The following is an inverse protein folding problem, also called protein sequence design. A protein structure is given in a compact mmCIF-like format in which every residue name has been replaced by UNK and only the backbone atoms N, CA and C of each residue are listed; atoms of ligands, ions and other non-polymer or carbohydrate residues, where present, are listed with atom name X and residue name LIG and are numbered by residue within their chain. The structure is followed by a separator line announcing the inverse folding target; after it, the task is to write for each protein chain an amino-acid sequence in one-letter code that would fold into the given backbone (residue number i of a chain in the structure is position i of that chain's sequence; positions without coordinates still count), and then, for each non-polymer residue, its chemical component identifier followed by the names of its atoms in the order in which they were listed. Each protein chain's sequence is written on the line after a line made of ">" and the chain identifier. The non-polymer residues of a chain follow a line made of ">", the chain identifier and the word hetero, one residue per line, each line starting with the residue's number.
data_IF_238211056093
#
_entry.id   IF_238211056093
#
_cell.length_a   1.000
_cell.length_b   1.000
_cell.length_c   1.000
_cell.angle_alpha   90.00
_cell.angle_beta   90.00
_cell.angle_gamma   90.00
#
_symmetry.space_group_name_H-M   'P 1'
#
loop_
_entity.id
_entity.type
_entity.pdbx_description
1 polymer ?
#
# COMPACT_ATOMS: atom_id res chain seq x y z
N UNK A 1 -2.27 9.93 -1.55
CA UNK A 1 -3.13 9.02 -2.51
C UNK A 1 -2.94 7.59 -2.13
N UNK A 2 -1.37 6.70 -2.43
CA UNK A 2 -1.25 5.38 -1.55
C UNK A 2 -1.37 5.03 -0.45
N UNK A 3 -1.45 5.93 0.80
CA UNK A 3 -1.06 5.92 1.87
C UNK A 3 0.33 5.82 2.64
N UNK A 4 0.56 4.91 3.46
CA UNK A 4 1.99 4.25 3.85
C UNK A 4 2.46 2.75 2.56
N UNK A 5 2.24 2.69 1.39
CA UNK A 5 2.38 1.61 0.61
C UNK A 5 3.56 1.70 0.04
N UNK A 6 4.20 0.76 0.49
CA UNK A 6 5.36 0.17 -0.53
C UNK A 6 5.09 -0.41 -1.73
N UNK A 7 6.30 -1.03 -3.16
CA UNK A 7 5.85 -0.86 -3.97
C UNK A 7 6.79 -2.36 -4.05
N UNK A 8 7.91 -2.14 -3.25
CA UNK A 8 9.25 -3.51 -3.37
C UNK A 8 9.77 -2.93 -1.94
N UNK A 9 10.84 -4.48 -2.24
CA UNK A 9 11.67 -4.18 -1.05
C UNK A 9 12.65 -3.42 -0.78
N UNK A 10 13.03 -2.18 -1.68
CA UNK A 10 13.82 -1.40 -1.21
C UNK A 10 13.41 -0.18 -0.96
N UNK A 11 11.96 0.09 -1.24
CA UNK A 11 11.09 1.11 -0.50
C UNK A 11 11.30 0.48 1.30
N UNK A 12 10.49 -0.70 1.45
CA UNK A 12 10.81 -1.14 2.89
C UNK A 12 12.53 -0.86 3.01
N UNK A 13 13.17 -1.01 2.87
CA UNK A 13 14.48 -1.09 3.50
C UNK A 13 14.72 0.57 3.70
N UNK A 14 14.73 1.30 2.60
CA UNK A 14 14.35 2.47 2.99
C UNK A 14 13.89 3.60 3.99
N UNK A 15 12.07 2.86 4.24
CA UNK A 15 11.72 3.51 5.13
C UNK A 15 12.29 3.24 6.61
N UNK A 16 12.60 1.56 6.88
CA UNK A 16 12.81 0.93 7.74
C UNK A 16 14.37 1.80 8.24
N UNK A 17 14.90 1.94 7.74
CA UNK A 17 16.61 2.14 7.73
C UNK A 17 16.53 3.32 8.40
N UNK A 18 15.15 4.60 7.11
CA UNK A 18 15.41 6.37 7.59
C UNK A 18 14.84 6.22 9.04
N UNK A 19 13.53 5.36 9.86
CA UNK A 19 13.20 5.44 11.08
C UNK A 19 14.19 4.78 12.10
N UNK A 20 14.57 3.75 11.69
CA UNK A 20 15.96 3.46 12.29
C UNK A 20 17.04 4.13 13.14
N UNK A 21 17.00 4.98 11.84
CA UNK A 21 18.26 6.28 12.19
C UNK A 21 17.95 7.20 13.22
N UNK A 22 16.38 7.59 12.84
CA UNK A 22 15.25 8.51 13.60
C UNK A 22 15.30 8.20 15.05
N UNK A 23 15.11 6.96 15.47
CA UNK A 23 14.75 6.32 16.55
C UNK A 23 16.53 6.07 17.49
N UNK A 24 17.37 5.90 16.83
CA UNK A 24 18.64 5.27 17.06
C UNK A 24 18.94 5.88 18.85
N UNK A 25 18.66 6.99 19.12
CA UNK A 25 18.75 7.63 20.62
C UNK A 25 18.27 6.99 21.16
N UNK A 26 16.85 7.02 20.92
CA UNK A 26 15.68 6.39 21.89
C UNK A 26 15.73 4.98 22.24
N UNK A 27 16.49 4.15 21.02
CA UNK A 27 16.39 2.72 21.15
C UNK A 27 17.29 2.51 22.39
N UNK A 28 17.94 3.07 22.85
CA UNK A 28 19.02 2.60 24.21
C UNK A 28 17.97 2.56 25.36
N UNK A 29 17.19 3.69 25.47
CA UNK A 29 15.95 3.67 26.65
C UNK A 29 14.75 2.92 26.40
N UNK A 30 14.34 2.85 25.29
CA UNK A 30 13.03 2.16 24.89
C UNK A 30 12.71 1.00 23.76
N UNK A 31 11.75 0.43 24.24
CA UNK A 31 11.83 -1.31 23.32
C UNK A 31 10.90 -0.96 21.89
N UNK A 32 11.04 -1.37 21.02
CA UNK A 32 10.08 -1.21 19.57
C UNK A 32 9.49 -2.21 19.75
N UNK A 33 8.23 -1.71 19.41
CA UNK A 33 6.77 -2.71 19.34
C UNK A 33 6.10 -2.26 18.02
N UNK A 34 6.06 -3.99 17.69
CA UNK A 34 5.52 -4.19 16.27
C UNK A 34 4.16 -5.02 16.09
N UNK A 35 3.82 -5.02 15.35
CA UNK A 35 2.55 -5.17 14.99
C UNK A 35 1.99 -5.19 13.37
N UNK A 36 1.97 -6.37 13.30
CA UNK A 36 1.53 -7.19 11.19
C UNK A 36 0.52 -7.48 11.70
N UNK A 37 -0.50 -7.39 10.58
CA UNK A 37 -1.98 -7.46 10.22
C UNK A 37 -2.14 -7.78 9.07
N UNK A 38 -2.59 -8.86 8.39
CA UNK A 38 -2.76 -8.92 6.84
C UNK A 38 -4.31 -9.06 7.03
N UNK A 39 -5.01 -8.21 5.79
CA UNK A 39 -6.21 -8.38 5.67
C UNK A 39 -6.88 -9.84 5.02
N UNK A 40 -8.00 -9.98 5.47
CA UNK A 40 -8.55 -11.62 5.13
C UNK A 40 -9.44 -11.28 3.60
N UNK A 41 -9.12 -11.97 2.82
CA UNK A 41 -9.36 -11.88 1.61
C UNK A 41 -9.34 -10.43 0.49
N UNK A 42 -8.33 -9.84 0.68
CA UNK A 42 -8.37 -8.36 0.29
C UNK A 42 -9.39 -7.66 -0.86
N UNK A 43 -8.81 -9.11 -2.30
CA UNK A 43 -9.39 -8.35 -3.52
C UNK A 43 -10.79 -8.71 -3.28
N UNK A 44 -11.31 -9.69 -2.56
CA UNK A 44 -12.83 -9.90 -2.44
C UNK A 44 -13.43 -9.13 -1.55
N UNK A 45 -12.80 -8.55 -0.61
CA UNK A 45 -13.78 -7.52 0.21
C UNK A 45 -14.04 -5.85 0.12
N UNK A 46 -13.22 -5.84 -1.10
CA UNK A 46 -13.32 -4.39 -1.88
C UNK A 46 -14.72 -3.80 -2.11
N UNK A 47 -15.06 -3.02 -1.53
CA UNK A 47 -16.04 -2.58 -1.71
C UNK A 47 -16.28 -1.55 -2.93
N UNK A 48 -17.19 -1.96 -4.01
CA UNK A 48 -17.51 -1.18 -5.53
C UNK A 48 -17.37 0.45 -5.56
N UNK A 49 -19.03 0.52 -4.40
CA UNK A 49 -18.88 1.77 -4.76
C UNK A 49 -18.04 3.00 -3.75
N UNK A 50 -17.51 2.49 -2.79
CA UNK A 50 -16.26 3.20 -2.19
C UNK A 50 -15.47 3.22 -2.82
N UNK A 51 -14.59 2.49 -3.41
CA UNK A 51 -13.49 1.93 -4.56
C UNK A 51 -14.47 3.21 -5.51
N UNK A 52 -15.38 2.94 -6.47
CA UNK A 52 -15.74 4.29 -7.15
C UNK A 52 -15.84 5.81 -6.85
N UNK A 53 -15.54 6.01 -5.45
CA UNK A 53 -15.97 7.44 -4.66
C UNK A 53 -14.62 7.90 -4.87
N UNK A 54 -13.69 7.10 -4.03
CA UNK A 54 -12.11 7.18 -4.39
C UNK A 54 -11.43 7.38 -5.45
N UNK A 55 -12.23 6.85 -6.40
CA UNK A 55 -11.30 7.38 -7.94
C UNK A 55 -11.70 8.46 -8.54
N UNK A 56 -12.76 8.88 -8.25
CA UNK A 56 -13.68 9.89 -8.56
C UNK A 56 -12.77 11.00 -8.00
N UNK A 57 -12.39 10.85 -6.51
CA UNK A 57 -11.47 11.79 -5.39
C UNK A 57 -10.06 12.22 -6.09
N UNK A 58 -9.60 11.12 -6.71
CA UNK A 58 -8.37 11.27 -7.50
C UNK A 58 -8.38 11.71 -8.43
N UNK A 59 -9.38 11.28 -9.42
CA UNK A 59 -9.52 11.76 -10.97
C UNK A 59 -10.09 13.40 -10.57
N UNK A 60 -8.82 14.09 -10.61
CA UNK A 60 -9.34 15.81 -10.52
C UNK A 60 -9.22 16.57 -11.51
N UNK A 61 -8.54 15.85 -12.90
CA UNK A 61 -8.48 16.96 -14.06
C UNK A 61 -9.62 16.40 -15.25
N UNK A 62 -10.03 17.51 -15.81
CA UNK A 62 -11.64 16.54 -16.65
C UNK A 62 -10.53 15.98 -18.11
N UNK A 63 -9.02 16.24 -17.97
CA UNK A 63 -8.39 15.51 -19.11
C UNK A 63 -7.45 15.22 -18.93
N UNK A 64 -6.50 13.41 -19.32
CA UNK A 64 -5.57 13.45 -19.04
C UNK A 64 -4.75 13.44 -20.12
N UNK A 65 -3.34 13.93 -20.38
CA UNK A 65 -2.61 13.78 -21.75
C UNK A 65 -1.55 12.46 -21.44
N UNK A 66 -1.61 11.54 -21.90
CA UNK A 66 -0.53 10.06 -21.88
C UNK A 66 0.36 10.21 -23.22
N UNK A 67 1.54 10.01 -22.61
CA UNK A 67 2.41 10.39 -23.74
C UNK A 67 3.21 8.69 -23.39
N UNK A 68 3.64 8.14 -24.54
CA UNK A 68 4.53 6.86 -24.77
C UNK A 68 5.95 7.19 -24.71
N UNK A 69 6.12 6.62 -23.38
CA UNK A 69 7.85 6.53 -23.08
C UNK A 69 8.48 5.16 -23.28
N UNK A 70 9.57 5.43 -23.65
CA UNK A 70 10.58 4.40 -23.39
C UNK A 70 11.65 4.18 -22.52
N UNK A 71 12.06 3.52 -21.15
CA UNK A 71 13.06 3.87 -20.59
C UNK A 71 13.80 2.67 -21.15
N UNK A 72 15.16 3.13 -21.16
CA UNK A 72 16.17 2.26 -21.63
C UNK A 72 17.57 2.22 -20.47
N UNK A 73 17.45 1.13 -20.04
CA UNK A 73 18.78 0.71 -18.33
C UNK A 73 19.55 0.07 -19.29
N UNK A 74 20.86 0.39 -19.31
CA UNK A 74 22.27 -0.63 -19.98
C UNK A 74 22.57 -0.89 -18.43
N UNK A 75 22.70 -2.29 -18.92
CA UNK A 75 23.63 -3.22 -17.72
C UNK A 75 25.14 -3.51 -17.92
N UNK A 76 25.81 -2.43 -17.76
CA UNK A 76 27.46 -2.77 -17.52
C UNK A 76 27.66 -4.49 -17.57
N UNK A 77 27.53 -4.53 -15.91
CA UNK A 77 27.39 -5.71 -15.65
C UNK A 77 27.16 -7.31 -16.58
N UNK A 78 26.22 -6.56 -17.36
CA UNK A 78 25.58 -8.33 -18.05
C UNK A 78 25.61 -7.54 -19.46
N UNK A 79 26.28 -6.73 -19.76
CA UNK A 79 26.46 -6.69 -21.27
C UNK A 79 25.03 -5.91 -22.29
N UNK A 80 24.14 -5.91 -21.51
CA UNK A 80 22.77 -6.21 -21.95
C UNK A 80 22.12 -4.36 -21.77
N UNK A 81 21.28 -4.20 -22.99
CA UNK A 81 20.27 -3.14 -22.60
C UNK A 81 19.03 -3.25 -22.19
N UNK A 82 18.15 -3.26 -21.37
CA UNK A 82 17.27 -3.45 -21.24
C UNK A 82 15.75 -2.43 -21.70
N UNK A 83 14.75 -2.83 -22.24
CA UNK A 83 13.67 -1.86 -22.84
C UNK A 83 12.28 -1.50 -21.90
N UNK A 84 11.62 -0.54 -21.52
CA UNK A 84 10.29 -0.81 -20.57
C UNK A 84 9.81 0.19 -22.06
N UNK A 85 8.48 0.08 -21.99
CA UNK A 85 7.76 0.97 -22.68
C UNK A 85 6.64 1.51 -21.71
N UNK A 86 6.34 2.36 -21.41
CA UNK A 86 5.54 2.45 -20.66
C UNK A 86 4.41 3.98 -21.07
N UNK A 87 3.31 4.62 -20.71
CA UNK A 87 2.68 5.48 -20.53
C UNK A 87 2.95 6.52 -19.66
N UNK A 88 2.52 7.98 -19.42
CA UNK A 88 3.22 8.61 -18.66
C UNK A 88 2.04 9.65 -18.68
N UNK A 89 1.36 9.89 -17.64
CA UNK A 89 0.18 10.99 -17.83
C UNK A 89 0.98 12.17 -17.25
N UNK A 90 0.55 13.32 -17.87
CA UNK A 90 1.45 14.65 -17.54
C UNK A 90 0.37 15.19 -16.83
N UNK A 91 1.09 15.97 -15.75
CA UNK A 91 -0.40 16.94 -15.39
C UNK A 91 -0.23 18.18 -16.14
N UNK A 92 -1.84 19.28 -15.93
CA UNK A 92 -1.71 20.48 -16.44
C UNK A 92 0.11 21.43 -16.88
N UNK A 93 0.30 21.10 -18.28
CA UNK A 93 1.18 21.96 -18.88
C UNK A 93 1.80 20.46 -19.59
N UNK A 94 2.31 21.39 -20.87
CA UNK A 94 3.33 21.13 -21.71
C UNK A 94 4.67 21.01 -20.77
N UNK A 95 5.34 21.30 -19.78
CA UNK A 95 6.19 21.27 -19.23
C UNK A 95 6.83 19.41 -18.98
N UNK A 96 7.71 19.35 -19.38
CA UNK A 96 8.62 18.25 -19.43
C UNK A 96 9.41 17.62 -18.30
N UNK A 97 9.04 18.37 -17.06
CA UNK A 97 9.04 18.20 -15.95
C UNK A 97 7.76 17.26 -14.74
N UNK A 98 6.95 16.99 -15.59
CA UNK A 98 6.32 16.43 -14.86
C UNK A 98 6.30 15.11 -14.36
N UNK A 99 7.36 14.48 -15.35
CA UNK A 99 7.71 13.39 -15.33
C UNK A 99 8.05 12.91 -13.66
N UNK A 100 7.49 12.22 -13.05
CA UNK A 100 7.56 11.68 -11.51
C UNK A 100 7.90 10.60 -12.24
N UNK A 101 8.54 9.68 -12.71
CA UNK A 101 9.80 8.64 -12.87
C UNK A 101 10.32 9.11 -12.40
N UNK A 102 10.27 9.24 -10.89
CA UNK A 102 11.79 9.07 -9.95
C UNK A 102 12.63 7.52 -10.90
N UNK A 103 13.43 7.38 -11.14
CA UNK A 103 14.24 6.39 -11.42
C UNK A 103 14.69 5.84 -10.36
N UNK A 104 14.16 4.92 -9.34
CA UNK A 104 14.67 4.28 -8.28
C UNK A 104 15.54 3.85 -8.74
N UNK A 105 16.27 3.12 -9.91
CA UNK A 105 17.65 2.67 -9.92
C UNK A 105 18.81 3.35 -10.99
N UNK A 106 19.99 4.02 -10.47
CA UNK A 106 20.49 4.95 -10.91
C UNK A 106 20.90 4.59 -12.57
N UNK A 107 21.17 5.20 -13.73
CA UNK A 107 21.50 4.87 -14.57
C UNK A 107 20.19 4.54 -15.55
N UNK A 108 19.61 5.20 -16.51
CA UNK A 108 18.88 5.10 -17.58
C UNK A 108 17.82 6.15 -18.34
N UNK A 109 18.38 6.14 -20.19
CA UNK A 109 17.47 7.31 -20.71
C UNK A 109 15.80 6.78 -20.59
N UNK A 110 15.18 7.84 -20.47
CA UNK A 110 13.85 8.07 -20.59
C UNK A 110 13.57 8.46 -22.28
N UNK A 111 13.40 8.31 -23.72
CA UNK A 111 12.61 8.59 -24.41
C UNK A 111 11.44 8.90 -24.77
N UNK A 112 11.24 9.99 -25.20
CA UNK A 112 9.64 10.07 -25.70
C UNK A 112 9.17 9.80 -27.05
N UNK A 113 8.74 9.03 -27.26
CA UNK A 113 8.19 7.90 -28.88
C UNK A 113 7.48 9.08 -29.69
N UNK A 114 7.19 10.96 -28.98
CA UNK A 114 6.57 11.78 -29.48
C UNK A 114 5.12 11.36 -29.63
N UNK A 115 4.57 10.62 -29.06
CA UNK A 115 3.53 10.01 -29.30
C UNK A 115 2.36 10.97 -27.98
N UNK A 116 1.15 11.55 -28.23
CA UNK A 116 0.35 12.50 -27.16
C UNK A 116 -0.82 11.63 -27.92
N UNK A 117 -1.70 10.67 -26.43
CA UNK A 117 -3.05 10.59 -26.73
C UNK A 117 -3.45 11.18 -25.36
N UNK A 118 -4.35 11.80 -25.58
CA UNK A 118 -5.57 12.42 -24.59
C UNK A 118 -6.93 11.33 -24.33
N UNK A 119 -6.87 11.71 -22.93
CA UNK A 119 -8.09 10.74 -22.39
C UNK A 119 -8.85 11.51 -21.61
N UNK A 120 -10.54 11.73 -21.82
CA UNK A 120 -11.10 12.37 -20.96
C UNK A 120 -11.31 11.41 -19.72
N UNK A 121 -11.89 12.38 -18.30
CA UNK A 121 -12.23 12.08 -17.37
C UNK A 121 -13.46 10.84 -17.47
N UNK A 122 -14.32 10.96 -18.02
CA UNK A 122 -15.51 10.71 -18.25
C UNK A 122 -15.30 9.09 -18.89
N UNK A 123 -14.29 9.22 -20.01
CA UNK A 123 -14.38 7.70 -20.25
C UNK A 123 -13.23 6.90 -19.79
N UNK A 124 -12.40 7.29 -18.94
CA UNK A 124 -11.79 6.60 -17.44
C UNK A 124 -12.54 6.22 -16.73
N UNK A 125 -13.34 7.12 -15.86
CA UNK A 125 -14.80 6.86 -15.22
C UNK A 125 -15.41 5.56 -15.68
N UNK A 126 -15.95 5.52 -17.16
CA UNK A 126 -16.37 4.39 -17.62
C UNK A 126 -15.79 3.14 -17.50
N UNK A 127 -14.57 3.14 -18.05
CA UNK A 127 -13.76 1.98 -18.36
C UNK A 127 -13.41 1.40 -16.53
N UNK A 128 -13.19 2.23 -15.81
CA UNK A 128 -12.93 1.83 -14.42
C UNK A 128 -14.23 0.95 -13.64
N UNK A 129 -15.36 1.91 -13.87
CA UNK A 129 -16.72 1.47 -13.55
C UNK A 129 -17.19 0.07 -14.55
N UNK A 130 -16.70 -0.02 -15.52
CA UNK A 130 -17.28 -1.24 -16.23
C UNK A 130 -16.06 -2.21 -15.70
N UNK A 131 -14.88 -2.33 -15.41
CA UNK A 131 -13.99 -3.13 -14.83
C UNK A 131 -14.07 -3.65 -13.43
N UNK A 132 -14.72 -2.84 -12.29
CA UNK A 132 -15.13 -3.14 -10.75
C UNK A 132 -17.17 -3.60 -10.43
N UNK A 133 -17.72 -2.80 -11.51
CA UNK A 133 -19.25 -3.69 -11.56
C UNK A 133 -19.51 -4.00 -12.58
N UNK A 134 -18.57 -4.62 -14.19
CA UNK A 134 -19.24 -5.23 -14.82
C UNK A 134 -18.24 -6.72 -15.11
N UNK A 135 -17.65 -6.46 -13.95
CA UNK A 135 -17.58 -7.96 -13.95
C UNK A 135 -17.82 -9.41 -14.17
N UNK A 136 -18.02 -10.15 -15.38
CA UNK A 136 -18.79 -11.14 -15.58
C UNK A 136 -18.19 -12.79 -15.03
N UNK A 137 -18.16 -13.46 -14.54
CA UNK A 137 -17.18 -14.78 -14.14
C UNK A 137 -17.98 -16.13 -14.66
N UNK A 138 -17.68 -17.14 -15.35
CA UNK A 138 -18.46 -18.06 -16.19
C UNK A 138 -17.89 -19.44 -15.67
N UNK A 139 -18.41 -19.95 -14.71
CA UNK A 139 -18.19 -20.66 -14.21
C UNK A 139 -19.31 -22.16 -14.11
N UNK A 140 -18.60 -22.96 -15.09
CA UNK A 140 -19.39 -24.68 -15.87
C UNK A 140 -20.27 -23.74 -17.03
N UNK A 141 -21.26 -23.98 -16.53
CA UNK A 141 -22.49 -23.44 -17.85
C UNK A 141 -23.62 -22.23 -16.90
N UNK A 142 -23.09 -21.18 -15.70
CA UNK A 142 -23.80 -20.71 -15.32
C UNK A 142 -22.45 -19.23 -15.37
N UNK A 143 -23.69 -18.16 -15.38
CA UNK A 143 -22.73 -16.59 -15.94
C UNK A 143 -22.96 -15.94 -14.07
N UNK A 144 -21.96 -15.59 -13.64
CA UNK A 144 -22.24 -14.77 -11.91
C UNK A 144 -21.64 -13.61 -12.44
N UNK A 145 -22.37 -12.30 -11.83
CA UNK A 145 -21.90 -10.62 -11.48
C UNK A 145 -20.76 -10.71 -10.46
N UNK A 146 -19.69 -10.63 -10.57
CA UNK A 146 -19.00 -10.27 -8.83
C UNK A 146 -20.03 -8.89 -8.24
N UNK A 147 -20.45 -8.46 -7.11
CA UNK A 147 -21.21 -8.00 -6.25
C UNK A 147 -20.24 -6.94 -5.48
N UNK A 148 -19.04 -7.85 -5.43
CA UNK A 148 -18.11 -7.33 -3.88
C UNK A 148 -16.50 -7.65 -4.13
N UNK A 149 -15.56 -6.75 -4.55
CA UNK A 149 -14.24 -7.07 -4.51
C UNK A 149 -14.00 -6.99 -5.88
N UNK A 150 -12.52 -7.16 -6.37
CA UNK A 150 -12.32 -6.64 -7.83
C UNK A 150 -11.75 -8.29 -8.64
N UNK A 151 -11.49 -8.34 -9.67
CA UNK A 151 -10.92 -9.40 -10.24
C UNK A 151 -9.39 -9.82 -10.28
N UNK A 152 -9.14 -11.11 -9.55
CA UNK A 152 -7.77 -11.70 -9.89
C UNK A 152 -7.01 -12.01 -10.86
N UNK A 153 -5.90 -11.38 -10.74
CA UNK A 153 -5.40 -11.08 -12.63
C UNK A 153 -5.37 -10.08 -13.24
N UNK A 154 -6.24 -9.33 -13.15
CA UNK A 154 -6.26 -8.18 -14.01
C UNK A 154 -5.24 -7.02 -13.27
N UNK A 155 -4.16 -6.63 -14.25
CA UNK A 155 -3.45 -5.64 -14.06
C UNK A 155 -3.89 -4.00 -13.37
N UNK A 156 -4.95 -4.02 -13.26
CA UNK A 156 -4.91 -2.90 -12.78
C UNK A 156 -5.43 -2.85 -11.30
N UNK A 157 -6.33 -4.68 -10.83
CA UNK A 157 -6.45 -4.85 -9.57
C UNK A 157 -5.56 -4.33 -8.06
N UNK A 158 -4.12 -5.05 -8.57
CA UNK A 158 -3.44 -4.66 -7.45
C UNK A 158 -3.11 -3.23 -7.24
N UNK A 159 -3.27 -2.25 -7.65
CA UNK A 159 -3.25 -0.44 -7.67
C UNK A 159 -4.75 -0.19 -7.25
N UNK A 160 -5.69 -0.72 -7.46
CA UNK A 160 -6.78 -0.47 -7.25
C UNK A 160 -6.88 -0.97 -5.74
N UNK A 161 -6.52 -1.77 -5.40
CA UNK A 161 -6.60 -2.28 -3.93
C UNK A 161 -5.73 -1.77 -3.17
N UNK A 162 -4.55 -1.29 -3.69
CA UNK A 162 -3.43 -0.36 -2.69
C UNK A 162 -4.23 1.16 -2.81
N UNK A 163 -4.88 1.52 -3.63
CA UNK A 163 -5.76 2.72 -3.04
C UNK A 163 -7.13 2.77 -2.62
N UNK A 164 -7.59 1.57 -2.09
CA UNK A 164 -8.87 1.38 -1.50
C UNK A 164 -8.07 1.41 -0.40
N UNK A 165 -6.61 0.70 0.63
CA UNK A 165 -6.39 0.33 1.61
C UNK A 165 -5.82 1.92 1.69
N UNK A 166 -5.28 2.53 1.09
CA UNK A 166 -3.99 4.06 1.26
C UNK A 166 -5.45 5.18 1.61
N UNK A 167 -6.42 4.65 0.94
CA UNK A 167 -7.72 5.71 1.09
C UNK A 167 -8.46 5.92 2.95
N UNK A 168 -8.12 4.19 3.38
CA UNK A 168 -8.66 3.15 4.21
C UNK A 168 -7.81 4.10 5.17
N UNK A 169 -6.20 3.92 5.60
CA UNK A 169 -4.86 4.61 6.03
C UNK A 169 -5.72 5.99 6.11
N UNK A 170 -5.60 6.42 5.64
CA UNK A 170 -5.65 7.79 5.61
C UNK A 170 -6.63 8.94 6.41
N UNK A 171 -7.85 7.85 5.99
CA UNK A 171 -9.56 8.71 6.34
C UNK A 171 -9.70 8.19 7.60
N UNK A 172 -8.96 6.94 8.07
CA UNK A 172 -9.42 6.28 9.14
C UNK A 172 -8.25 5.67 10.40
N UNK A 173 -7.53 4.85 9.96
CA UNK A 173 -6.37 4.87 10.71
C UNK A 173 -5.14 5.94 11.08
N UNK A 174 -4.92 6.70 10.41
CA UNK A 174 -3.70 7.46 10.73
C UNK A 174 -4.71 9.05 12.14
N UNK A 175 -5.68 9.03 11.56
CA UNK A 175 -6.53 9.64 12.27
C UNK A 175 -6.84 9.60 13.53
N UNK A 176 -7.32 8.07 13.70
CA UNK A 176 -7.61 7.31 15.03
C UNK A 176 -6.01 7.28 15.75
N UNK A 177 -4.66 7.23 15.05
CA UNK A 177 -3.40 7.68 15.36
C UNK A 177 -3.31 8.61 16.00
N UNK A 178 -3.71 9.68 15.67
CA UNK A 178 -3.27 11.22 16.00
C UNK A 178 -3.87 11.55 16.73
N UNK A 179 -5.46 11.15 17.20
CA UNK A 179 -6.75 11.94 17.74
C UNK A 179 -6.16 10.99 19.38
N UNK A 180 -5.37 10.00 19.60
CA UNK A 180 -4.99 9.70 20.36
C UNK A 180 -3.51 10.31 21.49
N UNK A 181 -2.98 11.26 20.71
CA UNK A 181 -1.93 11.69 20.87
C UNK A 181 -2.24 13.70 21.06
N UNK A 182 -3.26 13.88 21.18
CA UNK A 182 -3.81 15.30 21.86
C UNK A 182 -3.23 16.14 23.10
N UNK A 183 -2.05 15.54 23.68
CA UNK A 183 -1.51 16.06 24.47
C UNK A 183 -0.18 16.97 24.32
N UNK A 184 0.66 16.55 23.45
CA UNK A 184 2.02 17.62 22.71
C UNK A 184 2.25 17.71 21.56
N UNK A 185 2.47 19.17 21.39
CA UNK A 185 3.09 19.48 19.74
C UNK A 185 4.10 19.13 19.53
N UNK A 186 4.31 18.69 18.39
CA UNK A 186 5.96 18.90 17.54
C UNK A 186 7.01 18.01 17.66
N UNK A 187 6.58 16.89 17.61
CA UNK A 187 7.82 15.68 17.48
C UNK A 187 7.52 15.27 16.49
N UNK A 188 8.71 14.28 15.86
CA UNK A 188 8.95 13.32 14.71
C UNK A 188 8.35 12.18 14.59
N UNK A 189 7.81 11.60 14.14
CA UNK A 189 7.27 10.19 13.99
C UNK A 189 6.96 9.55 14.84
N UNK A 190 6.71 9.38 16.04
CA UNK A 190 6.76 8.02 17.01
C UNK A 190 6.21 6.56 16.19
N UNK A 191 6.03 6.31 15.25
CA UNK A 191 5.73 5.26 14.77
C UNK A 191 5.98 5.50 13.17
N UNK A 192 6.27 4.30 12.83
CA UNK A 192 6.60 3.82 11.21
C UNK A 192 5.03 3.22 11.06
N UNK A 193 4.51 3.38 9.86
CA UNK A 193 3.46 2.31 9.26
C UNK A 193 3.96 2.44 7.87
N UNK A 194 4.10 0.65 7.39
CA UNK A 194 3.78 0.47 6.25
C UNK A 194 2.98 -0.63 5.38
N UNK A 195 2.70 -0.36 4.48
CA UNK A 195 1.79 -1.74 3.71
C UNK A 195 2.63 -2.35 2.33
N UNK A 196 2.55 -3.43 2.16
CA UNK A 196 2.69 -4.40 1.02
C UNK A 196 1.26 -5.04 0.19
N UNK A 197 0.80 -4.09 -0.41
CA UNK A 197 -0.69 -4.21 -0.65
C UNK A 197 -1.51 -4.27 0.13
N UNK A 198 -1.96 -5.52 1.10
CA UNK A 198 -2.52 -5.69 1.68
C UNK A 198 -2.21 -5.98 3.53
N UNK A 199 -1.16 -6.48 3.03
CA UNK A 199 -0.02 -6.75 4.46
C UNK A 199 0.06 -5.62 5.22
N UNK A 200 -0.24 -5.09 6.69
CA UNK A 200 -0.09 -3.60 7.27
C UNK A 200 0.91 -4.10 8.38
N UNK A 201 2.26 -3.26 8.02
CA UNK A 201 2.89 -3.54 9.23
C UNK A 201 2.92 -1.95 9.86
N UNK A 202 3.13 -2.22 11.20
CA UNK A 202 3.33 -0.92 12.44
C UNK A 202 4.30 -0.81 13.38
N UNK A 203 5.22 0.08 13.45
CA UNK A 203 6.33 0.12 14.43
C UNK A 203 6.48 1.15 15.13
N UNK A 204 6.34 0.99 16.74
CA UNK A 204 6.32 2.57 17.63
C UNK A 204 7.29 2.08 18.56
N UNK A 205 7.96 3.74 19.42
CA UNK A 205 8.70 2.86 20.73
C UNK A 205 7.30 2.75 21.79
N UNK A 206 6.64 3.18 21.69
CA UNK A 206 5.37 3.29 22.40
C UNK A 206 4.38 2.14 22.33
N UNK A 207 4.20 1.18 23.91
CA UNK A 207 3.74 0.04 23.88
C UNK A 207 2.06 0.54 23.49
N UNK A 208 1.90 1.03 24.39
CA UNK A 208 0.35 1.88 24.26
C UNK A 208 -0.15 2.38 22.49
N UNK A 209 0.62 2.78 22.16
CA UNK A 209 0.63 3.17 20.69
C UNK A 209 0.33 1.97 19.73
N UNK A 210 1.24 0.87 20.04
CA UNK A 210 1.23 -0.30 18.75
C UNK A 210 -0.02 -0.81 19.92
N UNK A 211 -0.48 -1.18 20.71
CA UNK A 211 -1.68 -1.62 21.25
C UNK A 211 -3.42 -1.07 20.78
N UNK A 212 -3.30 0.64 20.59
CA UNK A 212 -4.14 0.83 20.21
C UNK A 212 -4.28 0.63 18.69
N UNK A 213 -3.26 0.22 17.64
CA UNK A 213 -3.42 0.10 16.05
C UNK A 213 -3.92 -1.29 15.97
N UNK A 214 -3.36 -2.08 17.45
CA UNK A 214 -3.56 -4.05 17.47
C UNK A 214 -5.33 -3.76 17.29
N UNK A 215 -5.52 -3.06 18.29
CA UNK A 215 -7.00 -3.22 18.76
C UNK A 215 -8.13 -2.69 17.74
N UNK A 216 -7.54 -1.39 16.91
CA UNK A 216 -8.37 -1.16 15.68
C UNK A 216 -8.35 -1.35 14.52
N UNK A 217 -6.94 -2.49 14.24
CA UNK A 217 -7.09 -3.31 13.35
C UNK A 217 -8.39 -4.63 13.34
N UNK A 218 -8.34 -4.88 14.65
CA UNK A 218 -8.72 -5.83 14.86
C UNK A 218 -10.17 -5.66 15.12
N UNK A 219 -10.96 -4.62 15.05
CA UNK A 219 -12.67 -4.03 15.00
C UNK A 219 -12.81 -4.18 13.60
N UNK A 220 -11.94 -4.43 12.59
CA UNK A 220 -12.46 -3.74 11.54
C UNK A 220 -12.72 -2.42 10.92
N UNK A 221 -13.47 -2.33 9.79
CA UNK A 221 -13.75 -1.42 9.25
C UNK A 221 -14.80 -1.59 8.16
N UNK A 222 -16.15 -1.40 9.14
CA UNK A 222 -17.61 -1.58 8.47
C UNK A 222 -17.39 -0.90 7.05
N UNK A 223 -17.26 0.53 7.17
CA UNK A 223 -17.61 0.95 5.58
C UNK A 223 -16.73 1.13 4.41
N UNK A 224 -15.52 0.07 4.81
CA UNK A 224 -14.49 -0.85 3.78
C UNK A 224 -14.96 -1.63 3.95
N UNK A 225 -15.57 -2.52 4.21
CA UNK A 225 -15.96 -4.06 4.23
C UNK A 225 -14.77 -4.46 4.30
N UNK A 226 -13.74 -4.43 5.40
CA UNK A 226 -12.64 -5.05 5.72
C UNK A 226 -12.15 -5.01 6.93
N UNK A 227 -11.58 -6.93 7.00
CA UNK A 227 -11.34 -7.29 8.16
C UNK A 227 -9.65 -7.67 7.92
N UNK A 228 -9.62 -7.83 8.97
CA UNK A 228 -7.94 -8.60 9.01
C UNK A 228 -8.33 -9.92 9.61
N UNK A 229 -6.77 -10.82 9.00
CA UNK A 229 -6.93 -12.08 8.97
C UNK A 229 -6.62 -13.09 10.50
N UNK A 230 -6.81 -13.52 11.32
CA UNK A 230 -6.82 -13.47 12.67
C UNK A 230 -5.75 -14.44 13.04
N UNK A 231 -5.91 -15.59 11.68
CA UNK A 231 -4.54 -16.35 12.17
C UNK A 231 -2.95 -15.47 11.41
N UNK A 232 -3.12 -14.57 11.47
CA UNK A 232 -1.89 -13.92 10.65
C UNK A 232 -1.42 -12.77 11.31
N UNK A 233 -2.03 -12.28 12.17
CA UNK A 233 -1.00 -11.56 13.10
C UNK A 233 -0.01 -12.16 13.69
N UNK A 234 0.58 -10.74 14.02
CA UNK A 234 2.26 -10.75 14.50
C UNK A 234 2.35 -9.50 15.43
N UNK A 235 3.11 -10.07 16.43
CA UNK A 235 3.50 -9.01 17.44
C UNK A 235 4.33 -9.68 18.70
N UNK A 236 5.23 -8.59 18.77
CA UNK A 236 6.13 -8.40 19.60
C UNK A 236 6.27 -8.15 21.37
N UNK A 237 4.64 -8.53 21.86
CA UNK A 237 4.69 -7.95 23.21
C UNK A 237 3.10 -8.55 23.94
N UNK A 238 2.93 -8.72 25.09
CA UNK A 238 2.00 -9.05 25.74
C UNK A 238 0.21 -7.68 25.60
N UNK A 239 -0.55 -8.83 25.22
CA UNK A 239 -1.71 -8.03 24.90
C UNK A 239 -2.85 -8.01 25.57
N UNK A 240 -2.23 -8.68 26.74
CA UNK A 240 -3.46 -9.11 27.92
C UNK A 240 -3.88 -10.00 28.17
N UNK A 241 -4.40 -10.89 29.24
CA UNK A 241 -4.64 -12.24 29.90
C UNK A 241 -5.53 -12.94 28.52
N UNK A 242 -6.55 -11.97 28.53
CA UNK A 242 -7.69 -12.98 27.56
C UNK A 242 -7.99 -12.70 26.01
N UNK A 243 -6.94 -12.82 25.72
CA UNK A 243 -6.73 -12.92 24.22
C UNK A 243 -5.95 -14.18 23.44
N UNK A 244 -7.40 -15.07 22.65
CA UNK A 244 -6.57 -15.52 21.78
C UNK A 244 -6.98 -14.78 20.38
N UNK A 245 -5.69 -14.69 20.33
CA UNK A 245 -5.05 -14.40 18.97
C UNK A 245 -3.81 -14.99 18.58
N UNK A 246 -3.87 -16.04 17.54
CA UNK A 246 -2.17 -16.73 16.69
C UNK A 246 -1.55 -15.57 16.71
N UNK A 247 -0.67 -15.75 17.46
CA UNK A 247 0.91 -14.65 17.14
C UNK A 247 1.91 -15.53 16.59
N UNK A 248 1.96 -14.96 14.96
CA UNK A 248 3.10 -14.87 14.30
C UNK A 248 4.46 -14.70 14.09
N UNK A 249 4.96 -15.47 15.43
CA UNK A 249 6.65 -15.39 16.14
C UNK A 249 7.05 -16.36 15.36
N UNK A 250 8.24 -16.06 14.19
CA UNK A 250 9.08 -17.29 13.72
C UNK A 250 10.37 -17.11 14.58
N UNK A 251 10.52 -18.29 15.45
CA UNK A 251 12.11 -18.11 15.94
C UNK A 251 12.78 -19.14 15.37
N UNK A 252 14.17 -18.54 15.21
CA UNK A 252 15.22 -18.92 14.46
C UNK A 252 15.78 -20.51 16.01
N UNK A 253 16.61 -21.12 15.08
CA UNK A 253 17.60 -22.14 16.03
C UNK A 253 18.70 -21.75 16.72
N UNK A 254 19.00 -20.18 16.48
CA UNK A 254 20.17 -19.48 17.37
C UNK A 254 18.96 -18.72 18.53
N UNK A 255 17.34 -19.16 19.15
CA UNK A 255 16.48 -18.46 19.64
C UNK A 255 16.17 -17.11 19.46
N UNK A 256 16.73 -16.18 18.15
CA UNK A 256 15.84 -15.20 18.00
C UNK A 256 14.61 -15.08 17.07
N UNK A 257 13.98 -14.33 17.94
CA UNK A 257 12.48 -14.22 17.17
C UNK A 257 12.27 -13.04 15.71
N UNK A 258 11.74 -13.46 14.80
CA UNK A 258 11.47 -12.40 14.06
C UNK A 258 10.07 -12.43 14.05
N UNK A 259 9.50 -11.44 13.15
CA UNK A 259 7.95 -11.24 12.52
C UNK A 259 7.70 -11.38 11.23
N UNK A 260 7.19 -12.75 10.21
CA UNK A 260 6.93 -12.25 9.47
C UNK A 260 6.09 -11.44 8.08
N UNK A 261 6.52 -10.57 7.52
CA UNK A 261 5.77 -9.42 7.06
C UNK A 261 5.99 -9.69 5.52
N UNK A 262 4.93 -9.98 4.64
CA UNK A 262 5.51 -9.97 3.05
C UNK A 262 6.70 -10.88 2.34
N UNK A 263 6.95 -11.34 2.76
CA UNK A 263 8.02 -12.63 2.59
C UNK A 263 9.79 -11.59 3.28
N UNK A 264 9.56 -11.30 3.87
CA UNK A 264 10.79 -11.07 4.95
C UNK A 264 10.27 -11.56 6.26
N UNK A 265 11.78 -11.28 7.18
CA UNK A 265 11.67 -11.47 8.75
C UNK A 265 12.16 -10.20 9.01
N UNK A 266 11.66 -9.72 9.70
CA UNK A 266 11.24 -8.39 10.68
C UNK A 266 11.97 -8.49 11.99
#
# INVERSE_FOLDING_TARGET
>A
MFGSSVFDYDGVYKNLSSFMSSVRRQLKESKIYIVVADVSKAFDCVNHDVLLKIMDDVLKGDEYALRKCTKVIYSRSKNVAYRFDSNVSVSNGNSINDFSIQPSSGGGILVDQGTVSTIRKEELQRVLFEQVKCNILKIGHNFYLQQVGIAQGNKLSPNLCSLYYGHLENSVILNFLHDGNSGDAISEPEFLMMRFIDDFMFISLSKKHALNFFNRMRRGFVYYNTYMNDSKYGFNFNIGDNEQCDNRLYRGDDGVTFIPWSGLLI
#
